data_IF_945567659496
#
_entry.id   IF_945567659496
#
_cell.length_a   1.000
_cell.length_b   1.000
_cell.length_c   1.000
_cell.angle_alpha   90.00
_cell.angle_beta   90.00
_cell.angle_gamma   90.00
#
_symmetry.space_group_name_H-M   'P 1'
#
loop_
_entity.id
_entity.type
_entity.pdbx_description
1 polymer ?
#
# COMPACT_ATOMS: atom_id res chain seq x y z
N UNK A 1 24.86 -23.05 25.85
CA UNK A 1 24.41 -22.70 24.54
C UNK A 1 23.14 -22.06 24.98
N UNK A 2 23.00 -21.12 25.20
CA UNK A 2 21.30 -20.46 25.31
C UNK A 2 20.81 -20.67 24.01
N UNK A 3 20.01 -21.67 23.69
CA UNK A 3 19.01 -21.64 22.36
C UNK A 3 18.21 -20.02 22.43
N UNK A 4 18.17 -19.48 21.31
CA UNK A 4 17.92 -18.33 21.05
C UNK A 4 16.21 -18.54 20.43
N UNK A 5 15.37 -18.63 21.42
CA UNK A 5 13.98 -18.68 20.80
C UNK A 5 13.82 -17.82 19.53
N UNK A 6 14.12 -18.04 18.47
CA UNK A 6 13.34 -17.24 17.11
C UNK A 6 11.89 -16.72 17.50
N UNK A 7 11.94 -15.66 17.91
CA UNK A 7 10.68 -14.51 17.83
C UNK A 7 10.40 -14.83 16.48
N UNK A 8 9.04 -15.12 16.13
CA UNK A 8 8.59 -15.30 14.20
C UNK A 8 8.46 -13.96 13.97
N UNK A 9 9.66 -13.03 13.59
CA UNK A 9 9.85 -11.64 13.28
C UNK A 9 9.05 -11.09 12.04
N UNK A 10 8.45 -12.92 11.34
CA UNK A 10 7.71 -12.62 10.04
C UNK A 10 6.65 -12.40 10.21
N UNK A 11 5.63 -12.28 11.34
CA UNK A 11 4.17 -12.12 11.12
C UNK A 11 4.00 -10.78 12.38
N UNK A 12 2.43 -10.32 12.16
CA UNK A 12 2.15 -9.74 13.08
C UNK A 12 0.44 -9.77 12.76
N UNK A 13 0.15 -9.31 14.21
CA UNK A 13 -1.38 -9.47 14.91
C UNK A 13 -1.81 -8.13 14.51
N UNK A 14 -0.88 -7.53 14.29
CA UNK A 14 -1.14 -5.44 14.12
C UNK A 14 -2.63 -5.78 13.26
N UNK A 15 -3.95 -4.56 13.03
CA UNK A 15 -4.53 -4.45 12.09
C UNK A 15 -4.79 -3.00 11.44
N UNK A 16 -3.91 -2.16 11.85
CA UNK A 16 -4.10 -0.84 11.64
C UNK A 16 -2.59 -0.07 11.94
N UNK A 17 -2.70 1.34 11.64
CA UNK A 17 -1.72 2.19 12.03
C UNK A 17 -0.93 1.64 11.33
N UNK A 18 -0.37 0.98 10.73
CA UNK A 18 1.01 0.47 9.74
C UNK A 18 2.11 1.17 9.95
N UNK A 19 3.25 0.92 10.03
CA UNK A 19 4.51 1.96 9.79
C UNK A 19 5.63 1.27 9.12
N UNK A 20 6.62 2.13 9.16
CA UNK A 20 7.91 0.92 8.31
C UNK A 20 8.62 -0.20 9.18
N UNK A 21 8.24 -0.40 10.70
CA UNK A 21 8.33 -1.65 11.39
C UNK A 21 7.58 -2.52 11.02
N UNK A 22 6.59 -2.44 10.44
CA UNK A 22 5.60 -3.74 10.27
C UNK A 22 5.91 -4.26 8.58
N UNK A 23 6.89 -3.48 7.77
CA UNK A 23 7.25 -3.81 6.56
C UNK A 23 7.70 -5.07 6.34
N UNK A 24 7.13 -5.93 5.42
CA UNK A 24 7.62 -7.21 5.28
C UNK A 24 7.17 -8.44 6.46
N UNK A 25 6.38 -7.94 6.97
CA UNK A 25 5.33 -8.98 8.04
C UNK A 25 4.17 -9.18 7.98
N UNK A 26 4.32 -10.72 7.76
CA UNK A 26 2.76 -11.23 7.28
C UNK A 26 1.59 -11.27 8.65
N UNK A 27 0.44 -10.89 7.87
CA UNK A 27 -0.65 -10.73 8.85
C UNK A 27 -1.91 -12.87 8.49
N UNK A 28 -1.30 -13.58 9.52
CA UNK A 28 -1.95 -14.48 8.96
C UNK A 28 -3.41 -14.27 8.86
N UNK A 29 -4.01 -13.74 9.47
CA UNK A 29 -6.09 -13.41 9.51
C UNK A 29 -6.09 -11.99 9.59
N UNK A 30 -6.54 -11.88 8.41
CA UNK A 30 -7.95 -10.10 8.78
C UNK A 30 -9.01 -10.49 8.56
N UNK A 31 -9.50 -10.04 8.78
CA UNK A 31 -11.51 -9.64 8.37
C UNK A 31 -11.87 -8.29 8.32
N UNK A 32 -11.92 -8.05 7.46
CA UNK A 32 -12.99 -6.65 7.43
C UNK A 32 -13.99 -6.62 6.42
N UNK A 33 -14.92 -5.73 6.08
CA UNK A 33 -16.02 -6.11 5.85
C UNK A 33 -16.16 -6.36 4.25
N UNK A 34 -15.52 -6.63 3.88
CA UNK A 34 -15.14 -6.57 1.91
C UNK A 34 -14.96 -7.99 2.21
N UNK A 35 -13.98 -8.72 3.17
CA UNK A 35 -13.94 -10.20 3.09
C UNK A 35 -12.88 -10.43 4.03
N UNK A 36 -12.56 -11.85 4.29
CA UNK A 36 -11.28 -13.02 5.29
C UNK A 36 -10.33 -12.50 4.00
N UNK A 37 -8.72 -12.03 4.66
CA UNK A 37 -7.61 -12.02 3.86
C UNK A 37 -7.14 -13.36 4.56
N UNK A 38 -6.01 -13.84 4.28
CA UNK A 38 -5.34 -14.83 5.04
C UNK A 38 -3.48 -14.38 4.36
N UNK A 39 -2.64 -14.75 5.17
CA UNK A 39 -1.28 -14.48 4.91
C UNK A 39 -0.81 -13.57 4.09
N UNK A 40 -1.51 -12.11 4.52
CA UNK A 40 -1.83 -10.77 3.59
C UNK A 40 -0.44 -10.32 4.45
N UNK A 41 0.89 -9.79 3.76
CA UNK A 41 1.98 -8.84 3.45
C UNK A 41 2.02 -7.61 3.66
N UNK A 42 2.08 -6.89 4.68
CA UNK A 42 2.48 -5.38 4.83
C UNK A 42 3.10 -4.90 3.66
N UNK A 43 3.39 -4.25 3.16
CA UNK A 43 4.17 -3.45 2.15
C UNK A 43 4.11 -1.81 2.13
N UNK A 44 5.44 -1.67 1.75
CA UNK A 44 5.40 0.28 1.20
C UNK A 44 5.63 0.34 -0.19
N UNK A 45 4.44 0.70 -0.62
CA UNK A 45 4.56 1.16 -2.32
C UNK A 45 4.82 2.55 -2.28
N UNK A 46 4.93 2.83 -3.75
CA UNK A 46 5.06 3.97 -4.58
C UNK A 46 4.37 4.70 -5.43
N UNK A 47 3.62 5.14 -5.41
CA UNK A 47 3.19 6.02 -6.89
C UNK A 47 4.67 6.54 -7.82
N UNK A 48 4.41 5.56 -9.15
CA UNK A 48 5.76 5.92 -9.71
C UNK A 48 5.47 7.31 -10.41
N UNK A 49 4.30 8.07 -10.42
CA UNK A 49 4.67 9.57 -10.92
C UNK A 49 4.37 10.56 -9.97
N UNK A 50 4.06 10.41 -9.10
CA UNK A 50 4.01 11.95 -8.08
C UNK A 50 5.04 11.23 -6.64
N UNK A 51 5.56 10.32 -6.49
CA UNK A 51 5.97 9.49 -5.44
C UNK A 51 5.63 9.08 -3.82
N UNK A 52 4.00 9.56 -3.84
CA UNK A 52 2.91 9.76 -2.86
C UNK A 52 2.92 8.17 -2.05
N UNK A 53 3.10 8.03 -0.90
CA UNK A 53 3.37 6.44 -0.25
C UNK A 53 2.48 6.25 0.47
N UNK A 54 2.41 4.68 0.79
CA UNK A 54 1.22 4.05 1.56
C UNK A 54 2.06 2.88 1.87
N UNK A 55 2.03 2.77 3.29
CA UNK A 55 2.53 1.62 4.24
C UNK A 55 1.37 0.94 4.81
N UNK A 56 0.94 -0.41 4.22
CA UNK A 56 -0.01 -1.22 4.90
C UNK A 56 -0.53 -2.53 3.84
N UNK A 57 -1.32 -3.00 3.84
CA UNK A 57 -1.45 -4.37 3.42
C UNK A 57 -1.59 -4.49 2.08
N UNK A 58 -1.09 -5.57 1.03
CA UNK A 58 -1.30 -5.75 -0.09
C UNK A 58 -2.34 -5.74 -0.79
N UNK A 59 -3.37 -5.47 -0.21
CA UNK A 59 -5.00 -5.54 -0.81
C UNK A 59 -5.02 -4.07 -0.84
N UNK A 60 -5.10 -3.14 0.33
CA UNK A 60 -5.13 -1.69 0.37
C UNK A 60 -4.15 -0.96 -0.14
N UNK A 61 -2.79 -1.75 -0.35
CA UNK A 61 -1.79 -0.77 -1.51
C UNK A 61 -1.87 -1.50 -2.66
N UNK A 62 -2.79 -1.98 -3.31
CA UNK A 62 -3.08 -2.11 -4.53
C UNK A 62 -4.49 -1.48 -4.77
N UNK A 63 -5.23 -1.41 -3.98
CA UNK A 63 -6.02 -0.42 -3.76
C UNK A 63 -5.79 1.38 -4.38
N UNK A 64 -4.53 1.40 -3.84
CA UNK A 64 -3.98 3.26 -3.48
C UNK A 64 -3.16 3.48 -4.90
N UNK A 65 -2.23 2.00 -5.21
CA UNK A 65 -1.44 2.34 -6.96
C UNK A 65 -2.87 2.60 -7.83
N UNK A 66 -3.45 2.08 -7.79
CA UNK A 66 -4.70 1.46 -9.08
C UNK A 66 -5.96 2.99 -8.96
N UNK A 67 -6.20 3.21 -7.80
CA UNK A 67 -6.75 4.59 -7.23
C UNK A 67 -6.30 5.57 -8.14
N UNK A 68 -4.69 6.03 -7.11
CA UNK A 68 -3.93 6.73 -7.53
C UNK A 68 -3.63 7.08 -9.25
N UNK A 69 -3.60 6.01 -9.72
CA UNK A 69 -3.05 5.78 -10.92
C UNK A 69 -4.46 6.52 -11.97
N UNK A 70 -5.19 6.22 -11.42
CA UNK A 70 -6.68 7.00 -12.34
C UNK A 70 -6.90 8.55 -11.98
N UNK A 71 -5.86 8.63 -10.92
CA UNK A 71 -6.48 10.40 -10.50
C UNK A 71 -5.62 10.95 -11.76
N UNK A 72 -4.43 10.26 -11.96
CA UNK A 72 -3.31 10.81 -12.49
C UNK A 72 -3.99 11.05 -13.94
N UNK A 73 -4.34 10.00 -14.54
CA UNK A 73 -4.90 9.43 -15.93
C UNK A 73 -5.99 10.92 -16.03
N UNK A 74 -6.74 11.02 -14.91
CA UNK A 74 -7.53 12.47 -15.22
C UNK A 74 -7.13 13.88 -15.26
N UNK A 75 -6.23 14.35 -14.09
CA UNK A 75 -5.36 15.03 -14.09
C UNK A 75 -4.44 15.63 -15.66
N UNK A 76 -3.54 14.16 -16.28
CA UNK A 76 -3.34 14.09 -17.84
C UNK A 76 -4.22 14.55 -18.84
N UNK A 77 -5.72 13.80 -18.93
CA UNK A 77 -6.91 14.60 -19.38
C UNK A 77 -7.00 15.88 -19.51
N UNK A 78 -7.35 16.40 -18.27
CA UNK A 78 -7.32 18.09 -18.31
C UNK A 78 -6.57 18.63 -18.36
N UNK A 79 -5.42 18.19 -18.30
CA UNK A 79 -4.34 18.98 -18.77
C UNK A 79 -4.23 19.10 -20.80
N UNK A 80 -4.55 18.18 -20.90
CA UNK A 80 -4.12 18.09 -22.67
C UNK A 80 -5.58 18.31 -23.16
N UNK A 81 -6.52 18.25 -22.60
CA UNK A 81 -7.94 19.02 -22.81
C UNK A 81 -8.47 20.21 -22.54
N UNK A 82 -7.28 21.23 -22.10
CA UNK A 82 -7.36 22.51 -22.42
C UNK A 82 -6.87 23.77 -23.29
N UNK A 83 -7.80 24.22 -24.14
CA UNK A 83 -7.75 24.91 -25.03
C UNK A 83 -6.82 26.22 -24.68
N UNK A 84 -6.81 27.08 -23.37
CA UNK A 84 -5.81 27.80 -23.25
C UNK A 84 -3.93 28.13 -23.37
N UNK A 85 -3.94 26.99 -24.17
CA UNK A 85 -2.54 26.83 -24.16
C UNK A 85 -1.36 26.65 -23.27
N UNK A 86 -1.50 26.68 -22.17
CA UNK A 86 -1.14 26.23 -21.26
C UNK A 86 -0.91 25.17 -20.01
N UNK A 87 0.12 24.42 -21.21
CA UNK A 87 0.72 23.44 -20.52
C UNK A 87 1.95 24.16 -20.57
N UNK A 88 2.83 23.81 -20.00
CA UNK A 88 4.24 24.91 -19.75
C UNK A 88 4.99 24.72 -21.02
#
# INVERSE_FOLDING_TARGET
MSEKIVLDEDFTEKQSDWDESDVGKRIPKRVTPNGTYFNELVVHVFCQFCASEFIGPTREAGGFLGGHECFHAWEISQAIGREDGLVE
#
